data_IF_153743697061
#
_entry.id   IF_153743697061
#
_cell.length_a   1.000
_cell.length_b   1.000
_cell.length_c   1.000
_cell.angle_alpha   90.00
_cell.angle_beta   90.00
_cell.angle_gamma   90.00
#
_symmetry.space_group_name_H-M   'P 1'
#
loop_
_entity.id
_entity.type
_entity.pdbx_description
1 polymer ?
#
# COMPACT_ATOMS: atom_id res chain seq x y z
N UNK A 1 14.60 12.39 7.74
CA UNK A 1 13.36 12.84 8.23
C UNK A 1 12.14 13.13 7.13
N UNK A 2 12.53 13.06 5.80
CA UNK A 2 11.77 12.80 5.12
C UNK A 2 10.72 11.49 4.24
N UNK A 3 11.75 10.37 4.65
CA UNK A 3 11.32 9.28 4.46
C UNK A 3 9.61 8.91 4.57
N UNK A 4 9.42 9.49 6.17
CA UNK A 4 7.91 8.62 5.88
C UNK A 4 6.89 9.59 5.17
N UNK A 5 7.38 10.88 4.92
CA UNK A 5 6.35 11.77 3.93
C UNK A 5 6.50 10.88 2.47
N UNK A 6 7.62 10.67 2.07
CA UNK A 6 8.33 9.92 0.95
C UNK A 6 7.40 8.57 0.68
N UNK A 7 7.20 7.70 1.90
CA UNK A 7 6.36 6.53 1.95
C UNK A 7 4.77 6.85 1.96
N UNK A 8 4.24 8.11 2.65
CA UNK A 8 2.84 8.64 2.10
C UNK A 8 2.65 9.03 0.79
N UNK A 9 3.90 9.42 0.48
CA UNK A 9 3.68 10.13 -1.23
C UNK A 9 3.29 8.65 -2.05
N UNK A 10 4.21 7.81 -1.96
CA UNK A 10 3.83 6.32 -2.29
C UNK A 10 3.31 6.05 -2.24
N UNK A 11 2.38 5.56 -1.31
CA UNK A 11 1.36 5.27 -1.09
C UNK A 11 0.41 5.91 -1.64
N UNK A 12 0.01 7.18 -1.52
CA UNK A 12 -0.79 7.83 -2.13
C UNK A 12 -0.72 7.62 -4.11
N UNK A 13 0.22 7.30 -4.18
CA UNK A 13 0.53 7.65 -6.07
C UNK A 13 -0.15 6.01 -6.10
N UNK A 14 0.28 4.88 -5.49
CA UNK A 14 -0.20 3.76 -5.75
C UNK A 14 -1.75 3.30 -5.98
N UNK A 15 -2.36 4.40 -5.37
CA UNK A 15 -3.91 4.55 -5.06
C UNK A 15 -4.04 5.04 -6.88
N UNK A 16 -3.33 5.37 -7.42
CA UNK A 16 -4.18 5.68 -9.30
C UNK A 16 -3.20 4.47 -10.33
N UNK A 17 -2.17 3.82 -9.10
CA UNK A 17 -1.62 3.07 -10.16
C UNK A 17 -2.76 1.57 -10.00
N UNK A 18 -3.45 1.69 -8.63
CA UNK A 18 -4.64 0.41 -8.77
C UNK A 18 -5.44 1.12 -9.40
N UNK A 19 -6.16 2.08 -9.70
CA UNK A 19 -7.22 2.32 -10.28
C UNK A 19 -6.36 2.25 -12.10
N UNK A 20 -5.98 2.75 -12.64
CA UNK A 20 -5.39 2.45 -14.03
C UNK A 20 -5.27 0.46 -14.31
N UNK A 21 -4.28 -0.30 -13.33
CA UNK A 21 -4.59 -1.53 -13.80
C UNK A 21 -5.76 -1.88 -13.69
N UNK A 22 -6.54 -1.59 -12.63
CA UNK A 22 -7.79 -1.99 -13.24
C UNK A 22 -8.90 -2.06 -14.39
N UNK A 23 -8.66 -0.56 -14.18
CA UNK A 23 -9.45 0.03 -15.74
C UNK A 23 -8.38 -0.96 -17.18
N UNK A 24 -7.36 -0.58 -17.06
CA UNK A 24 -6.95 -1.75 -18.05
C UNK A 24 -7.44 -3.25 -18.02
N UNK A 25 -7.55 -3.89 -16.79
CA UNK A 25 -7.70 -5.23 -16.95
C UNK A 25 -9.50 -5.59 -17.30
N UNK A 26 -10.26 -4.73 -17.20
CA UNK A 26 -11.32 -4.28 -17.97
C UNK A 26 -11.55 -4.37 -19.07
N UNK A 27 -10.75 -3.22 -19.84
CA UNK A 27 -9.99 -3.03 -20.88
C UNK A 27 -9.88 -4.66 -21.32
N UNK A 28 -9.17 -4.70 -21.56
CA UNK A 28 -8.54 -6.40 -22.11
C UNK A 28 -10.32 -7.27 -21.96
N UNK A 29 -10.42 -7.58 -20.88
CA UNK A 29 -11.67 -8.36 -20.98
C UNK A 29 -12.96 -7.89 -22.04
N UNK A 30 -13.31 -6.94 -21.84
CA UNK A 30 -14.36 -5.99 -22.82
C UNK A 30 -13.72 -6.63 -24.17
N UNK A 31 -12.75 -6.10 -24.33
CA UNK A 31 -12.05 -6.70 -25.96
C UNK A 31 -12.29 -7.81 -25.99
N UNK A 32 -11.63 -8.86 -25.28
CA UNK A 32 -11.52 -10.43 -25.32
C UNK A 32 -13.08 -10.76 -25.67
N UNK A 33 -14.20 -10.15 -24.84
CA UNK A 33 -15.69 -10.37 -25.00
C UNK A 33 -16.46 -10.15 -26.53
N UNK A 34 -15.58 -8.90 -26.62
CA UNK A 34 -15.72 -8.42 -27.82
C UNK A 34 -15.58 -9.18 -29.14
N UNK A 35 -14.66 -9.92 -29.00
CA UNK A 35 -14.01 -10.96 -30.08
C UNK A 35 -14.80 -12.28 -29.98
N UNK A 36 -15.35 -12.28 -29.61
CA UNK A 36 -16.41 -13.68 -29.48
C UNK A 36 -17.66 -13.22 -29.57
N UNK A 37 -17.71 -11.70 -30.30
CA UNK A 37 -18.96 -10.82 -30.86
C UNK A 37 -20.18 -11.17 -29.65
N UNK A 38 -19.18 -10.21 -28.00
CA UNK A 38 -20.26 -9.72 -26.75
C UNK A 38 -20.01 -8.75 -26.66
N UNK A 39 -20.74 -8.16 -26.55
CA UNK A 39 -20.55 -5.85 -26.89
C UNK A 39 -21.08 -6.09 -25.18
N UNK A 40 -22.05 -6.56 -24.53
CA UNK A 40 -22.66 -5.76 -23.66
C UNK A 40 -22.33 -6.73 -22.11
N UNK A 41 -21.41 -6.12 -21.89
CA UNK A 41 -20.92 -6.93 -20.06
C UNK A 41 -21.90 -5.97 -19.05
N UNK A 42 -22.14 -6.67 -18.08
CA UNK A 42 -22.68 -6.00 -16.52
C UNK A 42 -21.45 -5.78 -16.17
N UNK A 43 -21.15 -4.52 -15.35
CA UNK A 43 -20.10 -3.83 -14.55
C UNK A 43 -20.75 -4.00 -12.75
N UNK A 44 -19.93 -4.55 -12.06
CA UNK A 44 -19.59 -4.38 -10.54
C UNK A 44 -19.37 -3.27 -10.60
N UNK A 45 -19.74 -2.46 -9.05
CA UNK A 45 -19.60 -1.25 -8.76
C UNK A 45 -18.47 -2.02 -7.35
N UNK A 46 -17.47 -1.97 -6.87
CA UNK A 46 -16.82 -2.56 -5.31
C UNK A 46 -16.44 -1.00 -4.51
N UNK A 47 -16.80 -1.23 -3.10
CA UNK A 47 -16.62 -0.55 -2.45
C UNK A 47 -14.66 -1.09 -2.15
N UNK A 48 -14.12 -0.50 -2.01
CA UNK A 48 -12.44 -0.87 -1.54
C UNK A 48 -11.83 0.04 -0.21
N UNK A 49 -12.89 0.88 -0.17
CA UNK A 49 -13.04 1.59 1.19
C UNK A 49 -14.11 2.89 0.81
N UNK A 50 -14.18 3.67 2.49
CA UNK A 50 -14.87 4.35 2.36
C UNK A 50 -14.42 5.62 1.42
N UNK A 51 -15.53 6.06 0.60
CA UNK A 51 -15.50 6.82 -0.86
C UNK A 51 -14.23 6.47 -2.36
N UNK A 52 -13.77 5.27 -1.85
CA UNK A 52 -13.19 4.48 -2.75
C UNK A 52 -14.02 3.48 -3.31
N UNK A 53 -14.81 3.81 -4.74
CA UNK A 53 -15.07 2.24 -5.49
C UNK A 53 -14.30 2.31 -6.73
N UNK A 54 -14.22 1.05 -7.48
CA UNK A 54 -14.15 0.64 -8.38
C UNK A 54 -14.87 0.27 -9.13
N UNK A 55 -14.90 0.25 -11.04
CA UNK A 55 -15.67 -0.35 -11.32
C UNK A 55 -15.54 -1.60 -12.56
N UNK A 56 -15.89 -2.87 -12.18
CA UNK A 56 -15.50 -4.03 -12.78
C UNK A 56 -15.84 -4.84 -12.84
N UNK A 57 -15.98 -5.48 -14.44
CA UNK A 57 -16.67 -6.42 -15.25
C UNK A 57 -16.72 -7.45 -14.29
N UNK A 58 -18.23 -8.40 -14.28
CA UNK A 58 -18.63 -9.71 -13.42
C UNK A 58 -18.16 -10.84 -13.90
N UNK A 59 -17.61 -11.11 -15.19
CA UNK A 59 -16.36 -11.99 -15.55
C UNK A 59 -14.83 -11.86 -14.30
N UNK A 60 -14.45 -11.17 -14.30
CA UNK A 60 -12.86 -11.23 -13.53
C UNK A 60 -13.37 -11.53 -11.84
N UNK A 61 -14.68 -11.87 -11.69
CA UNK A 61 -15.03 -11.79 -10.36
C UNK A 61 -14.09 -11.45 -9.19
N UNK A 62 -14.79 -10.38 -8.62
CA UNK A 62 -13.95 -9.33 -7.86
C UNK A 62 -13.97 -10.56 -6.70
N UNK A 63 -14.73 -11.34 -5.95
CA UNK A 63 -14.56 -11.84 -4.81
C UNK A 63 -13.43 -13.03 -4.92
N UNK A 64 -12.74 -13.17 -6.32
CA UNK A 64 -11.86 -13.76 -6.76
C UNK A 64 -10.44 -13.41 -6.73
N UNK A 65 -10.32 -12.14 -7.02
CA UNK A 65 -9.67 -10.87 -7.32
C UNK A 65 -8.73 -10.79 -5.92
N UNK A 66 -10.17 -10.43 -5.32
CA UNK A 66 -10.02 -9.74 -3.73
C UNK A 66 -10.85 -10.80 -2.89
N UNK A 67 -11.24 -11.92 -3.26
CA UNK A 67 -11.49 -13.21 -2.31
C UNK A 67 -10.89 -13.13 -0.81
N UNK A 68 -9.65 -12.46 -0.68
CA UNK A 68 -8.75 -12.18 0.72
C UNK A 68 -9.26 -11.09 1.19
N UNK A 69 -10.41 -10.29 1.07
CA UNK A 69 -10.41 -9.05 1.93
C UNK A 69 -10.61 -9.66 3.45
N UNK A 70 -9.59 -9.89 3.82
CA UNK A 70 -9.25 -9.89 5.17
C UNK A 70 -8.78 -8.91 6.02
N UNK A 71 -8.58 -8.52 7.22
CA UNK A 71 -8.79 -7.03 7.96
C UNK A 71 -7.62 -6.45 7.55
N UNK A 72 -6.02 -7.02 7.46
CA UNK A 72 -5.33 -6.92 6.81
C UNK A 72 -4.76 -5.86 5.41
N UNK A 73 -5.90 -6.67 4.32
CA UNK A 73 -6.13 -6.01 3.04
C UNK A 73 -6.55 -4.51 3.08
N UNK A 74 -8.16 -4.99 4.18
CA UNK A 74 -8.70 -3.50 4.62
C UNK A 74 -8.00 -2.52 4.96
N UNK A 75 -7.02 -2.57 6.24
CA UNK A 75 -6.15 -1.83 7.11
C UNK A 75 -5.24 -1.50 5.55
N UNK A 76 -4.63 -2.17 5.12
CA UNK A 76 -3.94 -1.96 3.66
C UNK A 76 -4.78 -0.68 3.01
N UNK A 77 -5.97 -1.09 2.54
CA UNK A 77 -6.40 -0.10 1.55
C UNK A 77 -6.85 1.15 2.00
N UNK A 78 -7.24 1.09 3.20
CA UNK A 78 -7.43 2.67 3.82
C UNK A 78 -6.19 2.94 4.38
N UNK A 79 -5.12 2.59 4.32
CA UNK A 79 -3.94 3.60 4.34
C UNK A 79 -3.41 4.13 3.41
N UNK A 80 -3.95 3.49 1.59
CA UNK A 80 -3.53 3.91 0.44
C UNK A 80 -4.32 5.29 0.26
N UNK A 81 -6.17 5.16 0.85
CA UNK A 81 -6.78 5.86 0.56
C UNK A 81 -6.57 7.23 1.32
N UNK A 82 -6.20 6.92 2.61
CA UNK A 82 -6.06 8.24 3.82
C UNK A 82 -4.48 9.08 3.43
N UNK A 83 -3.51 8.09 2.61
CA UNK A 83 -2.55 9.09 2.13
C UNK A 83 -3.00 9.41 1.18
N UNK A 84 -3.73 9.32 0.17
CA UNK A 84 -4.07 10.24 -1.25
C UNK A 84 -4.77 11.39 -0.84
N UNK A 85 -5.72 10.95 0.14
CA UNK A 85 -6.88 12.52 0.79
C UNK A 85 -5.70 13.40 1.25
N UNK A 86 -5.08 12.80 2.36
CA UNK A 86 -4.01 13.30 2.55
C UNK A 86 -2.93 14.43 1.49
N UNK A 87 -2.24 13.74 0.68
CA UNK A 87 -1.74 14.55 -0.36
C UNK A 87 -2.87 14.89 -1.38
N UNK A 88 -3.99 15.61 -1.48
CA UNK A 88 -5.19 16.40 -1.73
C UNK A 88 -5.23 17.21 -1.17
N UNK A 89 -4.66 17.60 -0.01
CA UNK A 89 -5.35 18.83 1.24
C UNK A 89 -6.47 18.22 1.51
N UNK A 90 -7.46 17.20 1.85
CA UNK A 90 -8.84 16.97 1.59
C UNK A 90 -9.05 16.82 2.98
N UNK A 91 -8.08 16.10 4.13
CA UNK A 91 -7.96 15.59 5.20
C UNK A 91 -6.88 16.26 5.71
N UNK A 92 -6.66 16.03 7.32
CA UNK A 92 -5.30 16.81 8.25
C UNK A 92 -5.13 14.98 8.66
N UNK A 93 -3.48 15.25 8.85
CA UNK A 93 -2.39 14.47 9.09
C UNK A 93 -2.89 13.41 10.85
N UNK A 94 -4.23 13.48 11.20
CA UNK A 94 -4.77 13.44 12.30
C UNK A 94 -5.12 11.91 12.07
N UNK A 95 -5.70 11.94 11.01
CA UNK A 95 -6.18 10.73 10.03
C UNK A 95 -5.27 9.42 10.08
N UNK A 96 -4.21 9.89 9.43
CA UNK A 96 -3.10 9.11 8.89
C UNK A 96 -2.61 8.57 10.12
N UNK A 97 -2.63 9.24 11.80
CA UNK A 97 -1.98 9.31 12.49
C UNK A 97 -2.35 8.38 13.63
N UNK A 98 -3.91 7.99 13.68
CA UNK A 98 -4.52 7.11 14.12
C UNK A 98 -4.66 5.66 13.08
N UNK A 99 -4.39 5.63 12.17
CA UNK A 99 -4.00 4.36 11.36
C UNK A 99 -2.91 3.82 11.30
N UNK A 100 -1.76 4.18 11.20
CA UNK A 100 -0.14 4.13 11.40
C UNK A 100 0.09 3.78 12.95
N UNK A 101 -0.90 4.19 14.25
CA UNK A 101 -0.49 3.53 15.14
C UNK A 101 0.60 4.87 15.60
N UNK A 102 0.63 6.01 15.50
CA UNK A 102 1.93 7.17 15.37
C UNK A 102 0.88 7.83 17.24
N UNK A 103 2.07 8.26 17.91
CA UNK A 103 1.87 8.98 19.07
C UNK A 103 0.75 10.48 18.67
N UNK A 104 0.30 10.87 19.65
CA UNK A 104 -0.31 11.97 19.34
C UNK A 104 0.21 13.00 19.15
N UNK A 105 1.29 13.20 19.61
CA UNK A 105 2.10 14.43 19.58
C UNK A 105 2.65 14.11 18.11
N UNK A 106 2.98 13.18 17.22
CA UNK A 106 3.26 13.34 15.94
C UNK A 106 2.32 14.35 15.05
N UNK A 107 2.95 14.87 14.15
CA UNK A 107 2.44 15.99 13.58
C UNK A 107 2.88 15.74 12.21
N UNK A 108 2.07 15.63 11.27
CA UNK A 108 2.89 15.70 9.23
C UNK A 108 2.98 17.11 9.28
N UNK A 109 4.05 17.98 8.93
CA UNK A 109 3.46 18.82 8.32
C UNK A 109 2.94 18.93 7.10
N UNK A 110 2.31 20.29 6.82
CA UNK A 110 1.95 21.02 5.17
C UNK A 110 2.48 22.10 5.78
N UNK A 111 3.44 22.48 4.73
CA UNK A 111 3.55 23.41 4.39
C UNK A 111 3.26 24.38 3.64
N UNK A 112 3.16 25.35 4.30
CA UNK A 112 2.10 26.50 3.60
C UNK A 112 3.30 27.00 2.30
N UNK A 113 2.59 26.25 0.93
CA UNK A 113 3.05 26.89 -0.30
C UNK A 113 3.70 26.00 -1.12
N UNK A 114 3.35 24.43 -0.83
CA UNK A 114 3.83 23.32 -1.36
C UNK A 114 2.74 22.13 -1.28
N UNK A 115 2.13 21.65 -2.78
CA UNK A 115 1.46 21.21 -3.07
C UNK A 115 1.60 19.38 -2.44
N UNK A 116 3.12 19.36 -1.35
CA UNK A 116 3.42 18.67 -1.31
C UNK A 116 3.54 18.58 0.57
N UNK A 117 2.97 18.20 1.22
CA UNK A 117 3.84 18.42 2.81
C UNK A 117 4.82 17.44 3.23
N UNK A 118 5.96 17.83 3.25
CA UNK A 118 7.14 17.42 3.52
C UNK A 118 6.86 17.11 5.06
N UNK A 119 7.31 15.87 5.41
CA UNK A 119 6.92 15.72 6.96
C UNK A 119 7.78 16.22 7.99
N UNK A 120 6.98 17.32 8.52
CA UNK A 120 7.76 18.14 9.30
C UNK A 120 7.56 17.37 10.50
N UNK A 121 8.26 17.06 11.06
CA UNK A 121 8.60 15.96 12.41
C UNK A 121 8.19 17.48 13.50
N UNK A 122 7.11 17.69 14.01
CA UNK A 122 6.85 18.62 14.95
C UNK A 122 7.53 18.13 16.01
N UNK A 123 8.37 17.94 16.11
CA UNK A 123 9.23 17.25 17.67
C UNK A 123 10.02 18.38 17.22
N UNK A 124 10.56 19.52 17.80
CA UNK A 124 11.89 20.49 17.88
C UNK A 124 13.33 19.64 17.32
N UNK A 125 13.52 19.31 16.12
CA UNK A 125 14.64 18.52 15.73
C UNK A 125 14.80 19.14 14.18
N UNK A 126 14.59 20.53 13.77
CA UNK A 126 16.15 21.39 13.19
C UNK A 126 17.37 20.80 13.43
N UNK A 127 17.63 19.31 12.96
CA UNK A 127 18.85 18.71 13.27
C UNK A 127 18.80 18.45 12.25
N UNK A 128 19.97 19.56 11.45
CA UNK A 128 20.99 18.90 10.56
C UNK A 128 22.39 18.65 11.24
N UNK A 129 21.99 17.08 10.45
CA UNK A 129 22.84 15.34 11.16
C UNK A 129 24.31 16.07 11.24
N UNK A 130 25.29 16.82 11.07
CA UNK A 130 26.75 17.18 10.22
C UNK A 130 27.10 18.00 11.37
N UNK A 131 26.13 18.34 12.14
CA UNK A 131 26.62 19.28 14.17
C UNK A 131 26.30 18.80 14.91
N UNK A 132 26.06 17.94 15.71
CA UNK A 132 25.52 17.20 16.71
C UNK A 132 26.79 16.74 17.41
N UNK A 133 27.11 18.26 18.26
CA UNK A 133 28.18 18.48 19.50
C UNK A 133 28.01 18.52 20.99
N UNK A 134 27.30 17.61 20.99
CA UNK A 134 27.20 17.47 23.10
C UNK A 134 25.66 16.47 23.16
N UNK A 135 26.01 15.71 24.42
CA UNK A 135 25.19 15.00 24.71
C UNK A 135 23.62 15.34 24.86
N UNK A 136 23.26 16.31 25.07
CA UNK A 136 21.75 16.79 24.66
C UNK A 136 21.28 16.91 23.44
N UNK A 137 22.28 16.93 22.44
CA UNK A 137 21.53 17.17 21.23
C UNK A 137 21.88 15.58 20.87
N UNK A 138 22.60 14.70 21.08
CA UNK A 138 22.48 13.27 20.95
C UNK A 138 21.57 12.38 21.61
N UNK A 139 21.12 13.08 22.77
CA UNK A 139 19.78 12.48 23.65
C UNK A 139 18.43 12.61 22.69
N UNK A 140 18.35 14.18 22.61
CA UNK A 140 17.13 14.49 21.15
C UNK A 140 16.76 13.64 20.27
N UNK A 141 18.51 13.11 19.30
CA UNK A 141 18.62 12.90 18.05
C UNK A 141 17.91 11.32 18.52
N UNK A 142 18.40 10.59 19.24
CA UNK A 142 18.01 9.37 19.87
C UNK A 142 16.43 9.04 20.04
N UNK A 143 16.09 10.20 20.80
CA UNK A 143 14.47 10.52 21.22
C UNK A 143 13.72 10.19 19.41
N UNK A 144 14.39 11.62 19.38
CA UNK A 144 13.84 11.77 17.84
C UNK A 144 13.57 10.28 16.75
N UNK A 145 15.04 9.49 16.98
CA UNK A 145 14.95 7.97 16.25
C UNK A 145 13.92 6.95 16.55
N UNK A 146 13.37 7.02 17.64
CA UNK A 146 12.90 5.76 19.04
C UNK A 146 11.67 6.27 18.23
N UNK A 147 11.43 7.65 18.30
CA UNK A 147 9.91 8.33 17.73
C UNK A 147 9.25 7.93 16.63
N UNK A 148 10.33 7.68 15.61
CA UNK A 148 10.24 7.76 14.25
C UNK A 148 10.35 6.32 13.90
N UNK A 149 10.91 5.12 14.56
CA UNK A 149 10.57 3.66 13.91
C UNK A 149 9.41 3.09 14.22
N UNK A 150 8.79 3.39 15.13
CA UNK A 150 7.17 2.91 14.42
C UNK A 150 6.50 3.48 13.45
N UNK A 151 6.21 4.77 13.04
CA UNK A 151 5.90 5.29 11.85
C UNK A 151 6.86 5.05 10.40
N UNK A 152 7.81 4.54 10.49
CA UNK A 152 8.95 4.16 9.63
C UNK A 152 8.56 2.33 9.27
N UNK A 153 8.38 1.98 10.16
CA UNK A 153 8.24 0.80 9.89
C UNK A 153 7.31 -0.09 8.88
N UNK A 154 6.04 1.26 9.89
CA UNK A 154 4.49 0.40 9.32
C UNK A 154 4.18 1.33 7.83
N UNK A 155 4.63 2.47 7.63
CA UNK A 155 4.91 3.20 6.27
C UNK A 155 5.19 2.19 5.33
N UNK A 156 6.98 1.86 5.75
CA UNK A 156 7.45 1.27 4.93
C UNK A 156 6.87 -0.51 4.51
N UNK A 157 6.06 -1.32 5.41
CA UNK A 157 5.87 -2.28 5.14
C UNK A 157 4.08 -1.97 4.69
N UNK A 158 3.51 -0.93 4.83
CA UNK A 158 2.50 -0.40 3.66
C UNK A 158 3.07 0.08 2.34
N UNK A 159 4.16 0.06 1.90
CA UNK A 159 5.14 0.62 0.16
C UNK A 159 4.94 -1.08 -0.02
N UNK A 160 5.83 -1.84 0.81
CA UNK A 160 6.01 -3.25 0.39
C UNK A 160 4.61 -3.80 -0.09
N UNK A 161 4.20 -3.91 1.08
CA UNK A 161 2.62 -4.78 0.53
C UNK A 161 1.45 -4.37 -0.16
N UNK A 162 1.82 -2.96 -0.49
CA UNK A 162 0.91 -2.38 -1.97
C UNK A 162 1.49 -2.63 -3.34
N UNK A 163 2.88 -2.48 -2.93
CA UNK A 163 3.21 -2.98 -4.42
C UNK A 163 3.19 -4.47 -4.36
N UNK A 164 3.59 -5.38 -3.41
CA UNK A 164 3.12 -7.02 -3.90
C UNK A 164 1.88 -6.91 -4.50
N UNK A 165 0.40 -6.55 -4.17
CA UNK A 165 -0.64 -6.76 -4.99
C UNK A 165 -0.98 -6.17 -5.82
N UNK A 166 0.22 -4.64 -6.60
CA UNK A 166 0.21 -3.75 -7.37
C UNK A 166 0.52 -5.49 -8.55
N UNK A 167 1.70 -6.04 -7.96
CA UNK A 167 2.39 -6.87 -9.11
C UNK A 167 1.46 -8.15 -9.41
N UNK A 168 1.16 -8.52 -8.23
CA UNK A 168 -0.19 -9.71 -8.34
C UNK A 168 -1.09 -9.19 -9.82
N UNK A 169 -1.81 -8.03 -9.53
CA UNK A 169 -2.95 -7.45 -10.20
C UNK A 169 -2.18 -7.53 -11.52
N UNK A 170 -1.23 -6.90 -11.76
CA UNK A 170 -0.42 -6.80 -13.53
C UNK A 170 -0.23 -8.03 -13.84
N UNK A 171 0.06 -9.14 -12.80
CA UNK A 171 0.42 -10.66 -13.63
C UNK A 171 -0.69 -10.99 -13.92
N UNK A 172 -1.68 -10.70 -13.27
CA UNK A 172 -3.56 -10.95 -13.45
C UNK A 172 -3.82 -10.50 -15.08
N UNK A 173 -3.55 -9.04 -15.09
CA UNK A 173 -3.84 -8.41 -16.07
C UNK A 173 -3.11 -9.26 -17.59
N UNK A 174 -2.29 -8.88 -17.41
CA UNK A 174 -1.59 -9.81 -18.86
C UNK A 174 -1.68 -11.04 -19.22
N UNK A 175 -2.40 -11.96 -18.21
CA UNK A 175 -3.00 -13.12 -18.45
C UNK A 175 -4.21 -12.86 -19.05
N UNK A 176 -4.83 -12.17 -18.86
CA UNK A 176 -6.32 -11.47 -19.14
C UNK A 176 -6.10 -11.05 -20.65
N UNK A 177 -4.74 -10.49 -20.89
CA UNK A 177 -4.18 -10.21 -22.35
C UNK A 177 -3.92 -10.82 -23.18
N UNK A 178 -3.52 -11.82 -22.30
CA UNK A 178 -3.23 -13.20 -23.20
C UNK A 178 -4.16 -14.05 -24.12
N UNK A 179 -5.69 -14.49 -22.55
CA UNK A 179 -6.34 -14.68 -23.10
C UNK A 179 -7.49 -13.85 -24.15
N UNK A 180 -7.35 -12.75 -24.14
CA UNK A 180 -7.36 -11.65 -25.11
C UNK A 180 -7.43 -12.25 -26.70
N UNK A 181 -5.91 -12.24 -26.76
CA UNK A 181 -4.79 -12.80 -27.91
C UNK A 181 -5.63 -14.16 -28.61
N UNK A 182 -5.66 -14.93 -27.62
CA UNK A 182 -6.66 -16.74 -27.45
C UNK A 182 -8.01 -16.51 -28.35
N UNK A 183 -9.15 -15.42 -27.92
CA UNK A 183 -10.24 -15.55 -28.16
C UNK A 183 -10.29 -14.98 -29.57
N UNK A 184 -9.38 -14.19 -30.13
CA UNK A 184 -9.39 -13.66 -31.22
C UNK A 184 -8.84 -14.94 -32.54
N UNK A 185 -8.59 -16.12 -31.80
CA UNK A 185 -8.15 -17.72 -32.49
C UNK A 185 -9.07 -18.94 -32.31
N UNK A 186 -9.91 -18.76 -31.14
CA UNK A 186 -10.55 -19.62 -30.42
C UNK A 186 -11.80 -19.69 -30.84
N UNK A 187 -12.71 -20.26 -31.29
CA UNK A 187 -14.26 -20.26 -31.45
C UNK A 187 -15.07 -20.67 -30.12
N UNK A 188 -14.75 -19.46 -28.98
CA UNK A 188 -14.79 -19.72 -27.57
C UNK A 188 -16.56 -19.17 -27.71
N UNK A 189 -17.38 -19.85 -26.60
CA UNK A 189 -18.52 -19.43 -26.34
C UNK A 189 -18.56 -18.62 -25.13
N UNK A 190 -19.38 -17.45 -24.53
CA UNK A 190 -19.67 -16.85 -23.13
C UNK A 190 -18.74 -17.52 -22.29
N UNK A 191 -19.04 -18.91 -21.85
CA UNK A 191 -19.02 -19.78 -20.52
C UNK A 191 -17.72 -20.13 -20.99
N UNK A 192 -17.08 -20.32 -22.02
CA UNK A 192 -15.78 -20.95 -22.27
C UNK A 192 -14.59 -19.70 -22.01
N UNK A 193 -15.00 -18.45 -22.01
CA UNK A 193 -14.15 -17.50 -21.63
C UNK A 193 -14.45 -16.90 -20.14
N UNK A 194 -15.50 -17.17 -19.82
CA UNK A 194 -15.55 -16.60 -18.58
C UNK A 194 -15.01 -17.28 -17.59
N UNK A 195 -14.89 -19.28 -18.05
CA UNK A 195 -14.29 -20.05 -17.32
C UNK A 195 -12.94 -19.82 -17.48
N UNK A 196 -12.47 -19.17 -18.36
CA UNK A 196 -10.64 -19.09 -18.79
C UNK A 196 -10.21 -18.21 -18.33
N UNK A 197 -10.55 -17.11 -17.67
CA UNK A 197 -10.97 -16.02 -17.41
C UNK A 197 -10.74 -15.99 -15.70
N UNK A 198 -11.49 -16.80 -15.20
CA UNK A 198 -11.73 -17.33 -13.75
C UNK A 198 -10.42 -18.06 -13.35
N UNK A 199 -10.22 -18.92 -13.76
CA UNK A 199 -9.28 -19.69 -13.93
C UNK A 199 -7.60 -19.42 -14.28
N UNK A 200 -7.53 -18.72 -14.90
CA UNK A 200 -6.34 -18.12 -15.15
C UNK A 200 -6.25 -17.00 -13.65
N UNK A 201 -7.27 -16.31 -13.22
CA UNK A 201 -7.31 -15.34 -12.09
C UNK A 201 -6.51 -16.12 -10.93
N UNK A 202 -7.28 -17.21 -10.84
CA UNK A 202 -6.71 -18.29 -9.38
C UNK A 202 -5.49 -18.83 -9.69
N UNK A 203 -5.36 -19.28 -10.84
CA UNK A 203 -3.65 -20.37 -11.09
C UNK A 203 -2.62 -19.03 -11.16
N UNK A 204 -2.71 -17.45 -11.52
CA UNK A 204 -2.18 -16.73 -11.44
C UNK A 204 -1.71 -15.88 -9.70
N UNK A 205 -3.01 -16.26 -9.07
CA UNK A 205 -3.05 -15.79 -7.82
C UNK A 205 -2.49 -16.93 -6.81
N UNK A 206 -2.85 -17.71 -7.05
CA UNK A 206 -1.94 -18.68 -6.89
C UNK A 206 -0.56 -18.73 -7.00
N UNK A 207 0.09 -18.98 -8.23
CA UNK A 207 1.14 -18.92 -8.64
C UNK A 207 2.20 -17.65 -8.03
N UNK A 208 1.61 -16.88 -7.75
CA UNK A 208 1.99 -15.33 -7.78
C UNK A 208 2.37 -15.79 -5.94
N UNK A 209 1.20 -16.40 -5.16
CA UNK A 209 1.75 -16.38 -3.58
C UNK A 209 2.79 -17.30 -3.47
N UNK A 210 2.49 -18.35 -4.15
CA UNK A 210 4.02 -19.52 -3.63
C UNK A 210 4.88 -18.87 -4.09
N UNK A 211 5.28 -18.20 -5.63
CA UNK A 211 6.51 -17.74 -5.72
C UNK A 211 6.83 -16.04 -5.40
N UNK A 212 6.06 -15.57 -4.40
CA UNK A 212 6.51 -14.06 -4.00
C UNK A 212 6.28 -14.14 -2.78
N UNK A 213 7.10 -13.79 -2.08
CA UNK A 213 6.63 -13.81 -0.37
C UNK A 213 5.88 -12.53 -0.05
N UNK A 214 4.62 -13.00 0.71
CA UNK A 214 3.92 -11.41 0.97
C UNK A 214 4.40 -10.93 1.84
N UNK A 215 5.19 -9.31 1.62
CA UNK A 215 5.81 -8.58 3.13
C UNK A 215 5.16 -9.02 4.21
N UNK A 216 5.99 -8.54 5.29
CA UNK A 216 5.75 -8.78 6.41
C UNK A 216 6.49 -7.42 7.44
N UNK A 217 6.22 -6.89 8.29
CA UNK A 217 6.61 -6.08 9.39
C UNK A 217 7.98 -6.17 9.52
N UNK A 218 8.41 -7.57 9.31
CA UNK A 218 9.82 -7.92 10.31
C UNK A 218 10.52 -7.97 8.10
N UNK A 219 9.80 -8.48 7.47
CA UNK A 219 10.75 -7.77 6.37
C UNK A 219 10.34 -6.74 5.85
N UNK A 220 9.81 -5.67 6.12
CA UNK A 220 10.10 -4.19 6.12
C UNK A 220 11.01 -3.79 6.72
N UNK A 221 11.44 -4.22 8.17
CA UNK A 221 12.34 -4.01 9.65
C UNK A 221 14.00 -4.06 8.87
N UNK A 222 13.83 -5.35 7.88
CA UNK A 222 14.93 -5.95 7.18
C UNK A 222 15.39 -5.32 6.02
N UNK A 223 14.38 -4.30 5.74
CA UNK A 223 14.53 -3.84 4.22
C UNK A 223 15.01 -2.28 4.38
N UNK A 224 14.75 -1.73 5.99
CA UNK A 224 15.14 -0.72 6.22
C UNK A 224 16.66 -0.44 6.90
N UNK A 225 17.00 -1.84 8.03
CA UNK A 225 18.51 -1.62 7.61
C UNK A 225 18.60 -1.83 6.95
N UNK A 226 18.99 -2.33 5.44
CA UNK A 226 19.60 -2.65 4.62
C UNK A 226 19.88 -1.33 3.77
N UNK A 227 19.12 -0.24 3.61
CA UNK A 227 18.99 1.08 3.09
C UNK A 227 19.85 1.76 4.13
N UNK A 228 19.49 2.07 5.03
CA UNK A 228 20.11 2.42 6.41
C UNK A 228 21.99 2.09 6.71
N UNK A 229 22.13 1.19 6.59
CA UNK A 229 23.90 0.50 6.03
C UNK A 229 23.87 0.91 4.98
N UNK A 230 23.41 1.14 3.40
CA UNK A 230 24.10 1.47 2.57
C UNK A 230 23.67 3.10 2.28
N UNK A 231 22.91 3.66 3.11
CA UNK A 231 23.17 5.43 3.30
C UNK A 231 24.28 5.60 4.34
N UNK A 232 24.64 4.91 4.91
CA UNK A 232 25.14 5.09 6.49
C UNK A 232 24.47 6.29 7.56
N UNK A 233 22.96 6.01 7.40
CA UNK A 233 22.16 6.82 8.47
C UNK A 233 21.54 5.60 9.77
N UNK A 234 21.26 6.27 10.63
CA UNK A 234 20.61 5.95 11.59
C UNK A 234 21.76 4.62 12.28
N UNK A 235 22.34 4.56 12.09
CA UNK A 235 23.46 3.19 12.24
C UNK A 235 24.06 3.52 13.72
N UNK A 236 24.52 4.76 14.24
CA UNK A 236 24.70 4.56 15.68
C UNK A 236 23.67 4.80 17.02
N UNK A 237 22.70 5.41 16.42
CA UNK A 237 21.77 6.00 17.13
C UNK A 237 20.34 5.23 17.27
N UNK A 238 20.29 3.92 16.18
CA UNK A 238 19.02 2.96 16.42
C UNK A 238 19.01 2.68 17.48
N UNK A 239 17.19 1.89 17.47
CA UNK A 239 17.12 1.01 19.04
C UNK A 239 17.71 -0.01 18.14
N UNK A 240 18.01 -0.54 19.65
CA UNK A 240 18.47 -1.99 19.86
C UNK A 240 17.18 -3.16 18.59
N UNK A 241 18.11 -4.63 18.61
CA UNK A 241 17.07 -4.83 17.98
C UNK A 241 15.99 -5.41 18.51
N UNK A 242 16.22 -5.84 19.60
CA UNK A 242 14.74 -6.53 20.81
C UNK A 242 13.97 -5.40 20.97
N UNK A 243 14.17 -3.81 20.92
CA UNK A 243 13.22 -3.20 21.02
C UNK A 243 12.37 -2.91 19.82
N UNK A 244 13.23 -2.98 18.68
CA UNK A 244 12.41 -3.03 17.34
C UNK A 244 11.81 -4.26 16.74
N UNK A 245 11.76 -4.93 17.29
CA UNK A 245 11.00 -6.46 17.34
C UNK A 245 9.84 -5.94 18.52
N UNK A 246 10.34 -5.75 19.32
CA UNK A 246 8.81 -4.93 20.53
C UNK A 246 8.39 -4.10 19.32
N UNK A 247 8.59 -3.04 19.12
CA UNK A 247 7.80 -1.92 17.83
C UNK A 247 7.20 -3.04 16.73
N UNK A 248 7.78 -3.81 16.02
CA UNK A 248 7.24 -4.74 15.19
C UNK A 248 5.41 -5.64 15.65
N UNK A 249 5.71 -6.25 17.09
CA UNK A 249 4.79 -6.69 17.90
C UNK A 249 3.69 -5.69 18.14
N UNK A 250 4.17 -4.58 18.97
CA UNK A 250 2.66 -3.76 18.54
C UNK A 250 1.87 -3.53 17.69
N UNK A 251 2.45 -2.91 16.48
CA UNK A 251 2.62 -3.40 14.96
C UNK A 251 1.12 -4.05 14.73
N UNK A 252 1.91 -5.09 14.99
CA UNK A 252 0.88 -6.74 14.65
C UNK A 252 -0.27 -6.25 15.78
N UNK A 253 -0.31 -5.81 16.93
CA UNK A 253 -1.20 -5.77 17.58
C UNK A 253 -2.46 -4.95 17.78
N UNK A 254 -1.64 -3.60 17.10
CA UNK A 254 -2.54 -2.80 16.33
C UNK A 254 -3.34 -2.72 14.78
N UNK A 255 -3.11 -3.61 14.72
CA UNK A 255 -3.81 -3.91 13.19
C UNK A 255 -4.97 -5.10 13.51
N UNK A 256 -4.27 -6.26 14.63
CA UNK A 256 -5.78 -6.66 15.30
C UNK A 256 -6.44 -5.99 15.73
N UNK A 257 -6.42 -5.57 16.40
CA UNK A 257 -7.34 -4.62 17.36
C UNK A 257 -7.42 -3.14 16.75
N UNK A 258 -7.25 -2.51 15.56
CA UNK A 258 -8.10 -1.38 15.32
C UNK A 258 -9.79 -1.30 14.76
N UNK A 259 -10.25 0.07 15.00
CA UNK A 259 -11.41 -0.27 14.51
C UNK A 259 -11.41 0.71 13.20
N UNK A 260 -11.50 0.17 11.60
CA UNK A 260 -10.92 0.72 10.83
C UNK A 260 -12.59 2.00 9.95
N UNK A 261 -14.04 1.50 11.12
CA UNK A 261 -15.38 2.23 10.81
C UNK A 261 -14.98 3.50 11.94
N UNK A 262 -14.64 3.32 12.65
CA UNK A 262 -13.93 4.62 13.72
C UNK A 262 -12.81 5.57 12.84
N UNK A 263 -12.25 4.81 12.00
CA UNK A 263 -11.28 6.48 11.34
C UNK A 263 -12.20 6.94 10.12
N UNK A 264 -12.81 8.05 10.40
CA UNK A 264 -13.76 8.97 9.84
C UNK A 264 -12.58 10.26 9.05
N UNK A 265 -13.11 10.54 7.96
CA UNK A 265 -12.10 11.84 7.50
C UNK A 265 -12.75 13.05 7.51
#
# INVERSE_FOLDING_TARGET
MSECADYTNVLADKKLQIENILELMNKYTKEAYSLIGIDSISFEEIKLDHEWYVKMLQPIGITTVFSLANKGFNFLLKKVAVSYLLKQGRIGPAALVKLVGLPKWFKLGTSVGSAIGGAIVAVGIDVTIDAITGNDERAKLQNGIKDLAKPRIELRYGVLKTQYYYDMLMAITNEINRIKRKAAKKKWTEEDLKEEIRDAITDTMETFKETTPEPTRESALTDLKGKDKILGNWTDEDLSQSSLEEVVKELNEHENNIDLTAIKY
#
